data_IF_248744370868
#
_entry.id   IF_248744370868
#
_cell.length_a   1.000
_cell.length_b   1.000
_cell.length_c   1.000
_cell.angle_alpha   90.00
_cell.angle_beta   90.00
_cell.angle_gamma   90.00
#
_symmetry.space_group_name_H-M   'P 1'
#
loop_
_entity.id
_entity.type
_entity.pdbx_description
1 polymer ?
#
# COMPACT_ATOMS: atom_id res chain seq x y z
N UNK A 1 20.40 22.11 -1.04
CA UNK A 1 21.38 21.70 -0.05
C UNK A 1 21.39 20.45 -0.74
N UNK A 2 22.62 19.77 -0.52
CA UNK A 2 22.61 18.61 -0.66
C UNK A 2 22.20 17.78 0.64
N UNK A 3 21.22 16.83 0.48
CA UNK A 3 20.65 16.08 1.64
C UNK A 3 21.76 14.88 1.93
N UNK A 4 22.59 15.28 2.87
CA UNK A 4 23.48 14.06 3.32
C UNK A 4 22.55 12.90 3.85
N UNK A 5 22.61 11.84 3.15
CA UNK A 5 21.44 10.41 3.45
C UNK A 5 22.47 10.07 4.33
N UNK A 6 23.58 9.73 4.76
CA UNK A 6 23.97 9.49 5.36
C UNK A 6 23.73 9.97 7.46
N UNK A 7 23.06 10.74 6.87
CA UNK A 7 22.50 11.67 8.80
C UNK A 7 21.02 10.78 8.77
N UNK A 8 20.56 9.78 7.64
CA UNK A 8 19.52 9.15 7.98
C UNK A 8 19.58 7.55 8.60
N UNK A 9 19.59 7.47 9.93
CA UNK A 9 20.00 6.23 10.26
C UNK A 9 19.01 4.95 10.27
N UNK A 10 17.65 5.44 10.42
CA UNK A 10 16.51 4.29 9.62
C UNK A 10 15.72 4.46 8.82
N UNK A 11 15.51 3.49 7.82
CA UNK A 11 14.35 3.56 7.03
C UNK A 11 13.12 2.72 8.00
N UNK A 12 12.01 3.41 7.77
CA UNK A 12 10.51 2.27 8.14
C UNK A 12 9.95 2.42 7.27
N UNK A 13 9.41 0.84 6.73
CA UNK A 13 8.69 0.26 5.07
C UNK A 13 7.19 -0.29 6.15
N UNK A 14 6.59 0.93 5.61
CA UNK A 14 5.01 0.52 5.75
C UNK A 14 4.37 0.33 4.50
N UNK A 15 3.90 -0.89 4.16
CA UNK A 15 3.47 -1.37 2.87
C UNK A 15 2.10 -1.73 2.93
N UNK A 16 0.90 -0.89 2.73
CA UNK A 16 -0.48 -1.44 2.33
C UNK A 16 -0.80 -1.56 1.21
N UNK A 17 -1.78 -2.53 0.64
CA UNK A 17 -1.85 -2.32 -0.07
C UNK A 17 -3.68 -3.04 -1.19
N UNK A 18 -3.51 -3.25 -2.56
CA UNK A 18 -4.46 -3.04 -2.90
C UNK A 18 -6.01 -2.11 -3.23
N UNK A 19 -5.00 -0.62 -3.64
CA UNK A 19 -5.83 0.53 -3.76
C UNK A 19 -4.50 1.41 -4.78
N UNK A 20 -5.39 2.07 -5.95
CA UNK A 20 -4.33 2.48 -6.73
C UNK A 20 -4.13 4.31 -5.88
N UNK A 21 -3.77 4.67 -6.78
CA UNK A 21 -2.75 5.92 -6.02
C UNK A 21 -4.52 6.82 -6.77
N UNK A 22 -5.42 6.94 -7.52
CA UNK A 22 -6.64 7.22 -7.98
C UNK A 22 -7.39 7.33 -7.03
N UNK A 23 -7.60 6.04 -6.52
CA UNK A 23 -8.58 5.56 -6.03
C UNK A 23 -8.42 6.49 -4.68
N UNK A 24 -6.98 6.22 -3.90
CA UNK A 24 -6.70 7.12 -2.12
C UNK A 24 -6.81 8.43 -2.64
N UNK A 25 -6.21 8.97 -3.24
CA UNK A 25 -5.29 10.64 -3.20
C UNK A 25 -6.00 11.14 -5.00
N UNK A 26 -6.54 10.75 -5.49
CA UNK A 26 -6.91 10.95 -7.14
C UNK A 26 -7.60 12.24 -6.50
N UNK A 27 -8.26 12.71 -5.85
CA UNK A 27 -9.17 13.70 -5.31
C UNK A 27 -8.18 15.03 -5.13
N UNK A 28 -7.00 14.79 -4.62
CA UNK A 28 -6.13 15.87 -4.24
C UNK A 28 -5.92 17.18 -6.15
N UNK A 29 -6.19 16.63 -7.29
CA UNK A 29 -6.19 16.85 -8.15
C UNK A 29 -7.63 18.23 -8.60
N UNK A 30 -8.66 17.83 -7.37
CA UNK A 30 -9.74 18.16 -7.86
C UNK A 30 -10.10 19.97 -7.02
N UNK A 31 -10.40 20.77 -7.98
CA UNK A 31 -10.15 22.31 -7.02
C UNK A 31 -11.10 22.50 -5.88
N UNK A 32 -12.22 21.57 -5.96
CA UNK A 32 -12.89 21.37 -4.37
C UNK A 32 -11.65 21.17 -3.20
N UNK A 33 -11.03 20.20 -3.34
CA UNK A 33 -9.93 19.92 -2.58
C UNK A 33 -8.17 20.24 -2.99
N UNK A 34 -8.62 21.78 -2.84
CA UNK A 34 -7.70 22.55 -3.13
C UNK A 34 -6.95 22.50 -4.70
N UNK A 35 -7.06 21.28 -5.18
CA UNK A 35 -6.77 21.49 -6.88
C UNK A 35 -4.91 21.73 -7.49
N UNK A 36 -4.29 20.46 -6.44
CA UNK A 36 -2.60 20.41 -6.90
C UNK A 36 -3.12 19.92 -8.22
N UNK A 37 -2.43 20.72 -9.07
CA UNK A 37 -2.52 21.22 -11.15
C UNK A 37 -1.12 19.89 -10.85
N UNK A 38 0.05 20.02 -10.49
CA UNK A 38 1.22 19.02 -10.32
C UNK A 38 0.72 17.30 -10.12
N UNK A 39 -0.30 17.09 -9.92
CA UNK A 39 -0.41 15.89 -8.97
C UNK A 39 -1.29 15.28 -10.84
N UNK A 40 -1.20 14.07 -11.07
CA UNK A 40 -1.60 13.42 -11.90
C UNK A 40 -2.65 12.42 -11.43
N UNK A 41 -3.67 12.89 -10.85
CA UNK A 41 -5.02 12.48 -10.23
C UNK A 41 -6.72 12.50 -10.74
N UNK A 42 -7.29 12.62 -10.03
CA UNK A 42 -9.04 12.85 -11.00
C UNK A 42 -9.15 14.11 -11.86
N UNK A 43 -9.61 14.30 -13.09
CA UNK A 43 -10.11 15.57 -13.03
C UNK A 43 -11.30 15.84 -13.02
N UNK A 44 -11.94 17.12 -12.78
CA UNK A 44 -13.24 17.49 -13.46
C UNK A 44 -13.44 18.54 -14.52
N UNK A 45 -12.25 18.89 -15.26
CA UNK A 45 -12.62 19.20 -16.66
C UNK A 45 -13.87 18.64 -17.31
N UNK A 46 -14.43 18.94 -18.24
CA UNK A 46 -15.28 18.66 -19.05
C UNK A 46 -14.94 17.34 -19.85
N UNK A 47 -13.75 17.40 -20.72
CA UNK A 47 -12.93 16.41 -21.67
C UNK A 47 -13.04 15.27 -20.86
N UNK A 48 -12.29 15.22 -19.89
CA UNK A 48 -11.25 14.21 -19.10
C UNK A 48 -11.89 13.31 -18.41
N UNK A 49 -13.32 13.43 -17.95
CA UNK A 49 -14.30 12.39 -17.16
C UNK A 49 -14.83 11.41 -18.70
N UNK A 50 -15.07 12.11 -19.53
CA UNK A 50 -15.90 11.50 -20.43
C UNK A 50 -14.96 10.73 -21.50
N UNK A 51 -13.85 10.97 -21.81
CA UNK A 51 -12.51 10.52 -22.34
C UNK A 51 -12.20 9.30 -21.71
N UNK A 52 -12.46 9.06 -20.46
CA UNK A 52 -11.48 8.42 -19.42
C UNK A 52 -13.11 7.05 -18.53
N UNK A 53 -14.17 7.59 -19.27
CA UNK A 53 -15.69 7.30 -18.54
C UNK A 53 -15.78 5.31 -19.10
N UNK A 54 -15.78 4.30 -18.06
CA UNK A 54 -15.81 2.91 -18.63
C UNK A 54 -18.03 3.08 -18.86
N UNK A 55 -18.08 2.18 -19.88
CA UNK A 55 -19.02 1.87 -20.15
C UNK A 55 -19.78 0.24 -19.52
N UNK A 56 -20.97 0.39 -19.11
CA UNK A 56 -21.40 -0.80 -18.56
C UNK A 56 -23.19 -0.90 -19.18
N UNK A 57 -23.36 -1.76 -19.75
CA UNK A 57 -25.30 -2.01 -20.22
C UNK A 57 -25.23 -0.79 -20.95
N UNK A 58 -24.78 -0.25 -21.90
CA UNK A 58 -24.65 0.81 -22.45
C UNK A 58 -24.83 2.20 -21.69
N UNK A 59 -24.46 2.15 -20.55
CA UNK A 59 -24.22 3.73 -19.42
C UNK A 59 -22.76 4.23 -19.72
N UNK A 60 -22.98 5.36 -19.16
CA UNK A 60 -21.17 5.57 -18.80
C UNK A 60 -21.10 6.00 -17.52
N UNK A 61 -19.90 6.19 -16.96
CA UNK A 61 -19.84 5.74 -15.77
C UNK A 61 -18.67 6.65 -15.66
N UNK A 62 -18.11 7.69 -15.54
CA UNK A 62 -17.25 8.56 -15.04
C UNK A 62 -16.48 8.40 -13.89
N UNK A 63 -15.04 8.77 -13.69
CA UNK A 63 -14.47 8.79 -12.08
C UNK A 63 -14.84 10.03 -11.78
N UNK A 64 -15.12 9.98 -10.30
CA UNK A 64 -15.11 10.29 -9.47
C UNK A 64 -14.86 10.68 -8.01
N UNK A 65 -15.34 11.44 -6.88
CA UNK A 65 -15.49 11.85 -5.59
C UNK A 65 -16.81 10.26 -5.39
N UNK A 66 -16.13 9.65 -3.95
CA UNK A 66 -17.41 8.56 -3.81
C UNK A 66 -18.15 9.54 -2.76
N UNK A 67 -19.17 9.32 -3.19
CA UNK A 67 -20.66 10.06 -2.58
C UNK A 67 -21.09 9.17 -1.38
N UNK A 68 -20.74 8.27 -1.29
CA UNK A 68 -21.62 7.33 -0.36
C UNK A 68 -20.62 6.72 0.27
N UNK A 69 -20.04 6.28 1.28
CA UNK A 69 -19.26 5.05 2.26
C UNK A 69 -19.33 3.79 1.62
N UNK A 70 -18.37 3.31 0.80
CA UNK A 70 -18.30 1.69 0.13
C UNK A 70 -17.23 1.94 -0.24
N UNK A 71 -16.97 0.58 0.05
CA UNK A 71 -15.46 0.29 -0.14
C UNK A 71 -15.63 -0.93 -1.56
N UNK A 72 -15.52 -0.91 -2.95
CA UNK A 72 -15.45 -1.89 -3.74
C UNK A 72 -14.49 -2.25 -3.68
N UNK A 73 -14.80 -3.66 -4.05
CA UNK A 73 -14.00 -4.80 -4.77
C UNK A 73 -14.01 -5.00 -5.46
N UNK A 74 -12.76 -4.50 -6.42
CA UNK A 74 -12.53 -4.93 -7.78
C UNK A 74 -11.49 -5.85 -8.16
N UNK A 75 -12.02 -7.05 -9.06
CA UNK A 75 -11.11 -8.05 -8.99
C UNK A 75 -9.91 -8.33 -9.67
N UNK A 76 -8.81 -8.58 -9.17
CA UNK A 76 -7.17 -7.80 -9.37
C UNK A 76 -6.46 -9.26 -9.20
N UNK A 77 -7.22 -10.27 -10.24
CA UNK A 77 -6.10 -11.47 -10.57
C UNK A 77 -5.78 -10.77 -12.11
N UNK A 78 -4.95 -11.66 -12.09
CA UNK A 78 -4.37 -11.42 -14.00
C UNK A 78 -4.99 -11.25 -14.89
N UNK A 79 -5.74 -12.10 -14.97
CA UNK A 79 -7.19 -12.18 -15.81
C UNK A 79 -8.17 -10.85 -15.86
N UNK A 80 -8.49 -10.85 -14.38
CA UNK A 80 -9.55 -9.26 -14.07
C UNK A 80 -8.53 -8.04 -14.56
N UNK A 81 -7.05 -8.05 -14.64
CA UNK A 81 -5.93 -6.72 -15.13
C UNK A 81 -5.92 -6.87 -16.32
N UNK A 82 -6.13 -7.86 -16.98
CA UNK A 82 -6.50 -8.14 -18.49
C UNK A 82 -7.46 -7.49 -19.12
N UNK A 83 -8.46 -7.75 -18.24
CA UNK A 83 -9.79 -6.65 -18.89
C UNK A 83 -9.91 -5.59 -18.71
N UNK A 84 -9.60 -5.14 -17.13
CA UNK A 84 -9.34 -3.49 -16.75
C UNK A 84 -8.51 -2.76 -17.93
N UNK A 85 -7.53 -2.90 -18.31
CA UNK A 85 -6.93 -2.84 -18.96
C UNK A 85 -7.41 -2.36 -20.59
N UNK A 86 -8.33 -3.39 -21.30
CA UNK A 86 -8.61 -3.10 -22.46
C UNK A 86 -7.70 -3.50 -23.44
N UNK A 87 -7.67 -3.00 -24.41
CA UNK A 87 -7.57 -3.07 -26.00
C UNK A 87 -5.61 -2.30 -25.65
N UNK A 88 -4.95 -2.47 -27.05
CA UNK A 88 -3.56 -1.67 -26.91
C UNK A 88 -3.82 -0.82 -28.06
N UNK A 89 -4.12 0.61 -27.83
CA UNK A 89 -4.62 1.45 -28.84
C UNK A 89 -2.47 2.14 -28.99
N UNK A 90 -2.55 2.85 -30.00
CA UNK A 90 -1.64 4.05 -30.49
C UNK A 90 -0.82 4.65 -29.24
N UNK A 91 -1.79 4.71 -28.36
CA UNK A 91 -1.26 5.81 -27.07
C UNK A 91 -1.52 4.73 -25.62
N UNK A 92 -1.11 3.50 -25.69
CA UNK A 92 -1.36 2.29 -24.98
C UNK A 92 -2.54 1.84 -24.66
N UNK A 93 -2.63 1.48 -23.26
CA UNK A 93 -4.35 0.52 -22.91
C UNK A 93 -5.28 1.60 -22.98
N UNK A 94 -6.82 1.03 -23.43
CA UNK A 94 -7.53 1.81 -23.56
C UNK A 94 -8.46 1.97 -22.05
N UNK A 95 -7.72 1.30 -20.54
CA UNK A 95 -8.41 1.30 -19.34
C UNK A 95 -9.83 1.77 -19.58
N UNK A 96 -10.50 0.65 -20.10
CA UNK A 96 -11.71 1.23 -20.47
C UNK A 96 -13.12 -0.19 -19.44
N UNK A 97 -12.41 -1.12 -19.03
CA UNK A 97 -12.27 -2.74 -18.42
C UNK A 97 -12.83 -2.60 -17.49
N UNK A 98 -12.97 -1.54 -16.56
CA UNK A 98 -13.28 -1.77 -14.89
C UNK A 98 -14.53 -1.97 -14.39
N UNK A 99 -15.24 -1.02 -15.09
CA UNK A 99 -16.76 -1.67 -14.64
C UNK A 99 -16.89 -3.03 -15.52
N UNK A 100 -16.45 -3.28 -15.94
CA UNK A 100 -17.15 -4.92 -16.61
C UNK A 100 -16.02 -5.99 -16.20
N UNK A 101 -15.15 -5.59 -15.58
CA UNK A 101 -14.35 -6.53 -15.00
C UNK A 101 -15.14 -6.65 -13.34
N UNK A 102 -15.65 -5.58 -12.92
CA UNK A 102 -16.59 -5.66 -11.82
C UNK A 102 -17.87 -5.86 -12.00
N UNK A 103 -18.62 -6.19 -12.53
CA UNK A 103 -19.53 -6.90 -13.08
C UNK A 103 -20.76 -5.73 -12.81
N UNK A 104 -20.13 -4.36 -13.28
CA UNK A 104 -21.38 -3.44 -13.27
C UNK A 104 -21.08 -2.56 -11.48
N UNK A 105 -20.38 -2.96 -10.83
CA UNK A 105 -20.10 -2.16 -9.91
C UNK A 105 -19.50 -0.81 -9.92
N UNK A 106 -19.88 0.45 -10.17
CA UNK A 106 -19.66 1.55 -10.99
C UNK A 106 -18.93 2.15 -9.68
N UNK A 107 -18.96 1.86 -8.39
CA UNK A 107 -18.16 2.28 -7.90
C UNK A 107 -16.64 2.02 -7.67
N UNK A 108 -16.02 1.38 -8.54
CA UNK A 108 -14.56 0.80 -8.88
C UNK A 108 -14.15 2.07 -9.37
N UNK A 109 -14.84 3.28 -10.04
CA UNK A 109 -14.46 4.27 -10.80
C UNK A 109 -14.46 5.27 -9.31
N UNK A 110 -14.72 5.41 -8.27
CA UNK A 110 -14.61 6.79 -7.61
C UNK A 110 -13.18 6.78 -6.76
N UNK A 111 -12.98 7.85 -6.30
CA UNK A 111 -11.62 7.77 -5.18
C UNK A 111 -12.71 8.70 -4.13
N UNK A 112 -11.69 8.08 -2.85
CA UNK A 112 -11.93 8.66 -1.33
C UNK A 112 -11.98 10.14 -1.48
N UNK A 113 -12.25 10.38 -0.21
CA UNK A 113 -12.70 11.53 0.05
C UNK A 113 -11.47 12.48 0.83
N UNK A 114 -10.86 13.77 1.08
CA UNK A 114 -9.72 13.93 2.72
C UNK A 114 -10.82 13.29 4.03
N UNK A 115 -12.00 13.92 4.65
CA UNK A 115 -12.84 13.35 5.66
C UNK A 115 -12.59 11.56 5.80
N UNK A 116 -12.18 11.00 4.90
CA UNK A 116 -12.07 9.43 4.75
C UNK A 116 -10.79 8.99 5.02
N UNK A 117 -9.85 9.61 4.67
CA UNK A 117 -8.41 9.30 4.23
C UNK A 117 -7.62 10.31 4.88
N UNK A 118 -8.07 10.56 6.43
CA UNK A 118 -7.81 11.88 6.98
C UNK A 118 -6.02 12.02 7.43
N UNK A 119 -5.36 10.51 7.87
CA UNK A 119 -4.32 10.57 7.73
C UNK A 119 -3.14 10.59 6.39
N UNK A 120 -3.58 9.73 5.53
CA UNK A 120 -3.39 10.13 4.43
C UNK A 120 -3.02 11.26 3.92
N UNK A 121 -4.69 12.08 4.00
CA UNK A 121 -4.17 13.33 3.20
C UNK A 121 -3.45 14.04 4.02
N UNK A 122 -3.25 14.00 5.56
CA UNK A 122 -2.52 14.99 6.06
C UNK A 122 -0.92 14.71 5.41
N UNK A 123 -0.73 13.16 5.42
CA UNK A 123 0.91 12.94 4.49
C UNK A 123 0.79 13.30 3.08
N UNK A 124 -0.14 13.66 2.36
CA UNK A 124 0.12 13.59 0.84
C UNK A 124 0.42 15.84 1.01
N UNK A 125 -0.15 16.77 1.87
CA UNK A 125 -0.05 17.95 2.19
C UNK A 125 1.51 18.12 2.84
N UNK A 126 1.94 17.30 3.92
CA UNK A 126 3.08 17.99 4.41
C UNK A 126 4.48 17.03 3.79
N UNK A 127 4.26 15.80 3.06
CA UNK A 127 5.87 14.96 2.54
C UNK A 127 5.66 14.76 1.05
N UNK A 128 6.18 14.39 0.42
CA UNK A 128 6.65 13.56 -0.77
C UNK A 128 5.60 12.98 -0.88
N UNK A 129 4.65 12.56 -1.95
CA UNK A 129 4.05 12.17 -2.68
C UNK A 129 4.54 11.48 -4.26
N UNK A 130 4.09 9.77 -4.23
CA UNK A 130 4.28 9.52 -5.88
C UNK A 130 3.27 9.20 -6.46
N UNK A 131 2.53 9.68 -7.30
CA UNK A 131 1.54 9.46 -8.01
C UNK A 131 1.97 8.74 -9.53
N UNK A 132 3.08 8.40 -9.71
CA UNK A 132 3.44 7.59 -10.74
C UNK A 132 4.33 6.08 -10.34
N UNK A 133 3.17 5.70 -8.80
CA UNK A 133 4.44 4.82 -8.71
C UNK A 133 3.49 3.69 -8.83
N UNK A 134 3.92 2.61 -9.99
CA UNK A 134 2.35 1.44 -10.17
C UNK A 134 3.33 0.30 -9.64
N UNK A 135 2.14 -0.98 -9.93
CA UNK A 135 2.43 -2.51 -9.10
C UNK A 135 3.61 -3.00 -10.47
N UNK A 136 4.68 -3.66 -10.64
CA UNK A 136 5.43 -3.73 -11.00
C UNK A 136 4.73 -4.99 -11.78
N UNK A 137 3.80 -5.78 -11.42
CA UNK A 137 3.19 -6.98 -12.42
C UNK A 137 1.75 -6.86 -12.33
N UNK A 138 1.04 -7.07 -13.52
CA UNK A 138 -0.10 -7.32 -13.52
C UNK A 138 -1.14 -8.16 -13.10
N UNK A 139 -0.99 -8.40 -11.90
CA UNK A 139 -1.44 -9.64 -11.30
C UNK A 139 -1.43 -9.22 -9.87
N UNK A 140 -1.80 -10.25 -8.95
CA UNK A 140 -2.57 -10.07 -7.74
C UNK A 140 -1.24 -10.32 -6.61
N UNK A 141 -1.71 -10.04 -5.55
CA UNK A 141 -0.53 -9.64 -4.36
C UNK A 141 0.14 -10.30 -3.78
N UNK A 142 0.50 -11.52 -4.36
CA UNK A 142 1.74 -12.54 -4.17
C UNK A 142 3.14 -12.27 -4.93
N UNK A 143 2.73 -12.29 -6.13
CA UNK A 143 3.51 -11.64 -7.31
C UNK A 143 4.26 -10.23 -7.31
N UNK A 144 3.84 -9.35 -7.14
CA UNK A 144 3.78 -7.96 -6.87
C UNK A 144 4.84 -7.89 -5.01
N UNK A 145 4.13 -8.37 -4.12
CA UNK A 145 5.11 -8.50 -3.15
C UNK A 145 6.36 -8.89 -3.24
N UNK A 146 6.45 -10.34 -3.76
CA UNK A 146 7.45 -10.95 -4.32
C UNK A 146 8.44 -9.79 -5.29
N UNK A 147 7.98 -8.86 -5.78
CA UNK A 147 8.75 -7.80 -6.61
C UNK A 147 9.19 -6.85 -5.76
N UNK A 148 8.38 -6.22 -4.55
CA UNK A 148 8.91 -5.37 -3.49
C UNK A 148 10.16 -5.85 -2.80
N UNK A 149 9.74 -7.26 -2.06
CA UNK A 149 10.98 -8.21 -1.71
C UNK A 149 11.97 -8.70 -1.58
N UNK A 150 12.12 -8.88 -2.93
CA UNK A 150 13.31 -9.69 -3.77
C UNK A 150 13.74 -9.01 -5.27
N UNK A 151 12.92 -8.18 -5.48
CA UNK A 151 13.19 -7.57 -6.90
C UNK A 151 12.77 -8.11 -8.05
N UNK A 152 12.12 -9.55 -8.09
CA UNK A 152 11.59 -10.49 -9.01
C UNK A 152 10.71 -11.67 -8.43
N UNK A 153 9.65 -11.82 -9.30
CA UNK A 153 8.81 -12.90 -8.98
C UNK A 153 8.62 -14.18 -9.88
N UNK A 154 8.78 -15.06 -9.03
CA UNK A 154 9.08 -17.05 -9.76
C UNK A 154 7.31 -17.24 -9.56
N UNK A 155 6.21 -16.38 -9.64
CA UNK A 155 4.80 -16.63 -9.64
C UNK A 155 3.98 -16.06 -10.17
N UNK A 156 2.83 -15.99 -10.98
CA UNK A 156 2.17 -15.01 -12.01
C UNK A 156 0.77 -15.02 -11.16
N UNK A 157 -0.06 -15.04 -9.89
CA UNK A 157 -0.60 -15.44 -9.30
C UNK A 157 -0.54 -15.61 -7.91
N UNK A 158 -1.27 -15.44 -7.39
CA UNK A 158 -1.50 -16.27 -5.49
C UNK A 158 -1.40 -17.31 -5.63
N UNK A 159 -0.72 -18.17 -4.96
CA UNK A 159 -0.36 -19.85 -4.46
C UNK A 159 -0.96 -19.87 -3.19
N UNK A 160 -0.91 -21.15 -2.70
CA UNK A 160 -0.62 -22.06 -1.49
C UNK A 160 0.04 -21.98 -0.97
N UNK A 161 1.31 -22.39 -1.09
CA UNK A 161 2.52 -21.83 -1.03
C UNK A 161 3.25 -21.10 -1.63
N UNK A 162 3.90 -20.15 -1.02
CA UNK A 162 5.43 -19.18 -1.52
C UNK A 162 6.43 -20.28 -1.93
N UNK A 163 7.27 -19.67 -2.70
CA UNK A 163 8.25 -20.79 -3.64
C UNK A 163 9.59 -19.95 -2.55
N UNK A 164 10.58 -20.84 -2.20
CA UNK A 164 11.79 -20.98 -1.25
C UNK A 164 12.91 -20.11 -2.71
N UNK A 165 12.85 -18.39 -1.99
CA UNK A 165 13.81 -17.55 -2.57
C UNK A 165 14.27 -16.79 -1.69
N UNK A 166 15.56 -15.85 -2.25
CA UNK A 166 15.86 -14.88 -1.21
C UNK A 166 15.39 -13.72 -1.20
N UNK A 167 15.25 -12.92 -0.05
CA UNK A 167 14.20 -11.89 0.39
C UNK A 167 15.10 -10.91 0.71
N UNK A 168 14.72 -9.67 0.95
CA UNK A 168 15.80 -8.50 1.15
C UNK A 168 16.36 -8.71 2.52
N UNK A 169 15.74 -9.82 3.40
CA UNK A 169 16.13 -9.65 4.44
C UNK A 169 17.39 -10.69 4.64
N UNK A 170 17.63 -11.61 3.66
CA UNK A 170 18.87 -12.30 3.12
C UNK A 170 19.59 -11.27 3.54
N UNK A 171 19.75 -10.30 2.11
CA UNK A 171 20.45 -9.46 1.50
C UNK A 171 20.91 -8.11 2.50
N UNK A 172 19.59 -7.89 3.25
CA UNK A 172 20.39 -6.76 4.48
C UNK A 172 21.27 -7.68 5.40
N UNK A 173 20.92 -9.08 6.11
CA UNK A 173 21.69 -9.81 6.77
C UNK A 173 23.39 -9.92 6.20
N UNK A 174 23.65 -10.17 5.21
CA UNK A 174 24.73 -10.63 4.01
C UNK A 174 25.55 -9.04 4.73
N UNK A 175 25.05 -8.06 4.54
CA UNK A 175 25.68 -6.82 4.46
C UNK A 175 26.00 -6.68 5.67
N UNK A 176 25.38 -6.94 6.74
CA UNK A 176 25.74 -6.27 7.78
C UNK A 176 24.46 -5.29 8.27
N UNK A 177 23.44 -5.10 7.92
CA UNK A 177 22.58 -4.01 8.14
C UNK A 177 21.25 -4.61 8.88
N UNK A 178 20.91 -3.55 10.35
CA UNK A 178 19.89 -4.11 11.18
C UNK A 178 19.08 -4.32 10.81
N UNK A 179 17.97 -4.87 10.70
CA UNK A 179 16.66 -5.13 10.64
C UNK A 179 15.60 -5.65 11.33
N UNK A 180 14.01 -5.32 11.35
CA UNK A 180 13.34 -6.06 12.12
C UNK A 180 12.15 -5.79 11.46
N UNK A 181 10.98 -6.40 12.03
CA UNK A 181 9.25 -6.51 11.76
C UNK A 181 8.89 -6.17 12.32
N UNK A 182 7.82 -5.31 12.68
CA UNK A 182 6.59 -5.58 13.03
C UNK A 182 5.60 -5.74 12.91
N UNK A 183 4.34 -6.82 13.05
CA UNK A 183 3.21 -7.10 12.64
C UNK A 183 2.14 -7.12 13.14
N UNK A 184 0.65 -6.87 13.15
CA UNK A 184 -0.13 -6.68 14.11
C UNK A 184 -0.90 -7.89 13.79
N UNK A 185 -0.90 -8.88 12.65
CA UNK A 185 -1.50 -9.82 12.25
C UNK A 185 -0.96 -11.38 12.78
N UNK A 186 -1.01 -12.20 13.03
CA UNK A 186 -0.86 -13.50 14.00
C UNK A 186 0.90 -14.01 13.22
N UNK A 187 0.79 -14.19 12.04
CA UNK A 187 2.02 -13.85 11.36
C UNK A 187 2.59 -13.00 10.05
N UNK A 188 3.88 -11.97 9.95
CA UNK A 188 4.12 -11.67 8.75
C UNK A 188 3.60 -12.39 7.97
N UNK A 189 3.44 -11.41 6.83
CA UNK A 189 2.82 -12.26 5.83
C UNK A 189 3.52 -12.97 4.81
N UNK A 190 4.96 -12.08 4.97
CA UNK A 190 6.12 -12.51 3.56
C UNK A 190 6.73 -13.84 4.99
N UNK A 191 6.97 -13.88 5.74
CA UNK A 191 7.68 -14.51 6.75
C UNK A 191 7.22 -16.07 7.04
N UNK A 192 5.67 -16.17 6.40
CA UNK A 192 5.33 -17.44 6.48
C UNK A 192 6.36 -18.42 5.25
N UNK A 193 7.03 -17.46 4.64
CA UNK A 193 8.27 -18.44 3.65
C UNK A 193 8.77 -19.77 4.64
N UNK A 194 8.68 -20.87 4.34
CA UNK A 194 9.69 -21.93 4.97
C UNK A 194 10.80 -21.42 5.39
N UNK A 195 11.57 -20.74 5.05
CA UNK A 195 12.87 -20.05 5.01
C UNK A 195 12.38 -19.24 6.57
N UNK A 196 12.18 -18.39 6.75
CA UNK A 196 11.91 -17.76 7.53
C UNK A 196 11.46 -18.04 8.92
N UNK A 197 10.85 -19.34 8.97
CA UNK A 197 10.25 -20.01 9.92
C UNK A 197 10.94 -20.14 10.89
N UNK A 198 12.08 -20.55 11.14
CA UNK A 198 13.22 -20.23 12.89
C UNK A 198 13.18 -19.23 12.73
N UNK A 199 13.50 -18.51 11.88
CA UNK A 199 13.93 -17.08 12.44
C UNK A 199 12.84 -15.97 13.18
N UNK A 200 11.23 -16.40 13.13
CA UNK A 200 9.93 -16.03 13.54
C UNK A 200 10.00 -16.66 14.54
N UNK A 201 10.37 -17.86 14.72
CA UNK A 201 10.24 -18.58 16.33
C UNK A 201 11.60 -17.94 17.01
N UNK A 202 12.42 -17.99 16.41
CA UNK A 202 13.69 -17.98 17.49
C UNK A 202 14.23 -16.48 17.96
N UNK A 203 14.21 -16.15 16.98
CA UNK A 203 15.01 -14.34 16.83
C UNK A 203 13.79 -13.04 17.37
N UNK A 204 14.49 -12.25 17.64
CA UNK A 204 13.95 -10.91 18.15
C UNK A 204 13.70 -10.18 16.85
N UNK A 205 14.10 -10.39 15.92
CA UNK A 205 13.54 -9.75 14.74
C UNK A 205 11.98 -9.24 14.09
N UNK A 206 11.80 -10.07 14.54
CA UNK A 206 10.12 -10.25 14.34
C UNK A 206 9.20 -10.09 15.51
N UNK A 207 8.78 -8.83 15.76
CA UNK A 207 7.74 -8.47 17.01
C UNK A 207 6.36 -8.60 16.42
N UNK A 208 5.83 -7.99 17.78
CA UNK A 208 4.30 -7.92 17.21
C UNK A 208 4.00 -6.09 17.57
N UNK A 209 3.48 -5.68 16.88
CA UNK A 209 3.63 -4.23 16.80
C UNK A 209 3.02 -2.83 17.74
N UNK A 210 2.46 -3.77 18.89
CA UNK A 210 2.14 -2.94 19.99
C UNK A 210 3.55 -2.85 21.03
N UNK A 211 4.18 -3.11 20.40
CA UNK A 211 6.08 -3.27 20.98
C UNK A 211 6.19 -2.14 20.02
N UNK A 212 6.10 -1.52 18.75
CA UNK A 212 6.37 -0.34 18.38
C UNK A 212 6.74 0.57 19.23
N UNK A 213 6.21 1.37 19.75
CA UNK A 213 6.06 2.70 20.32
C UNK A 213 7.28 2.82 21.67
N UNK A 214 7.32 1.46 22.43
CA UNK A 214 7.90 1.31 23.28
C UNK A 214 9.05 1.24 22.91
N UNK A 215 9.29 0.21 21.78
CA UNK A 215 10.80 0.07 21.77
C UNK A 215 11.71 1.75 21.18
N UNK A 216 10.74 2.29 19.99
CA UNK A 216 11.12 3.31 19.33
C UNK A 216 11.71 4.37 21.14
N UNK A 217 10.60 4.63 21.89
CA UNK A 217 10.66 5.18 22.90
C UNK A 217 12.72 4.42 24.32
N UNK A 218 12.54 3.68 24.23
CA UNK A 218 13.42 2.72 25.17
C UNK A 218 14.81 2.48 24.39
N UNK A 219 15.01 1.93 23.42
CA UNK A 219 15.99 1.27 22.72
C UNK A 219 16.79 2.32 22.26
N UNK A 220 18.10 2.52 22.20
CA UNK A 220 19.13 3.52 22.03
C UNK A 220 19.55 3.48 20.58
N UNK A 221 19.94 4.49 20.05
CA UNK A 221 20.44 4.85 18.61
C UNK A 221 21.24 3.71 18.01
N UNK A 222 22.13 2.89 18.80
CA UNK A 222 23.21 2.14 18.44
C UNK A 222 22.45 0.43 18.51
N UNK A 223 21.75 0.42 19.03
CA UNK A 223 20.44 -0.90 19.61
C UNK A 223 19.54 -1.07 18.30
N UNK A 224 19.47 0.23 17.67
CA UNK A 224 17.93 0.30 16.85
C UNK A 224 18.39 -0.09 15.06
N UNK A 225 17.21 -1.14 14.77
CA UNK A 225 17.42 -1.37 13.68
C UNK A 225 17.19 0.10 12.52
N UNK A 226 18.17 -0.62 11.67
CA UNK A 226 18.49 0.24 10.45
C UNK A 226 17.62 0.19 9.19
N UNK A 227 16.55 -0.91 9.57
CA UNK A 227 15.28 -1.01 8.26
C UNK A 227 14.29 -2.11 9.49
N UNK A 228 13.53 -1.03 9.05
CA UNK A 228 12.18 -1.73 9.84
C UNK A 228 11.23 -1.94 8.79
N UNK A 229 10.28 -2.76 8.83
CA UNK A 229 9.24 -3.34 8.36
C UNK A 229 8.30 -3.60 9.14
N UNK A 230 7.05 -2.87 8.64
CA UNK A 230 5.89 -2.79 9.08
C UNK A 230 4.39 -3.58 8.74
N UNK A 231 3.79 -4.37 8.90
CA UNK A 231 3.18 -5.35 8.20
C UNK A 231 1.76 -5.22 9.29
N UNK A 232 0.83 -5.22 8.23
CA UNK A 232 -1.04 -4.75 9.18
C UNK A 232 -1.18 -6.04 8.71
N UNK A 233 -2.40 -5.81 9.77
CA UNK A 233 -3.23 -6.86 9.74
C UNK A 233 -4.34 -7.52 8.28
N UNK A 234 -3.94 -8.65 7.81
CA UNK A 234 -4.10 -8.80 6.04
C UNK A 234 -5.59 -9.23 6.14
N UNK A 235 -6.24 -8.48 5.18
CA UNK A 235 -7.45 -8.49 4.94
C UNK A 235 -8.00 -10.03 4.98
N UNK A 236 -7.28 -10.59 4.07
CA UNK A 236 -7.63 -12.18 3.16
C UNK A 236 -7.03 -13.36 4.65
N UNK A 237 -6.36 -13.01 5.01
CA UNK A 237 -5.55 -13.68 6.26
C UNK A 237 -6.05 -14.83 6.83
N UNK A 238 -6.12 -16.22 6.69
CA UNK A 238 -6.73 -17.14 7.95
C UNK A 238 -6.57 -16.90 8.68
N UNK A 239 -8.00 -16.36 9.47
CA UNK A 239 -8.15 -16.48 10.79
C UNK A 239 -7.81 -15.11 11.09
N UNK A 240 -8.27 -13.91 10.32
CA UNK A 240 -8.27 -12.68 10.70
C UNK A 240 -9.35 -12.33 11.12
N UNK A 241 -9.96 -12.21 12.78
CA UNK A 241 -10.96 -12.32 13.64
C UNK A 241 -11.23 -10.30 13.32
N UNK A 242 -9.91 -9.95 12.90
CA UNK A 242 -10.11 -8.26 13.17
C UNK A 242 -10.42 -7.75 11.92
N UNK A 243 -11.36 -6.48 11.75
CA UNK A 243 -11.04 -5.70 10.76
C UNK A 243 -9.74 -4.90 9.99
N UNK A 244 -9.32 -5.68 9.01
CA UNK A 244 -7.93 -5.54 8.33
C UNK A 244 -7.69 -4.03 8.76
N UNK A 245 -6.06 -3.82 8.37
CA UNK A 245 -5.25 -2.40 8.60
C UNK A 245 -4.87 -2.10 7.61
N UNK A 246 -4.41 -3.54 6.29
CA UNK A 246 -3.96 -3.30 5.14
C UNK A 246 -4.38 -2.12 4.03
N UNK A 247 -5.45 -1.85 3.80
CA UNK A 247 -6.41 -1.25 3.34
C UNK A 247 -7.21 -2.02 1.81
N UNK A 248 -6.94 -3.16 1.88
CA UNK A 248 -7.44 -4.25 0.88
C UNK A 248 -8.67 -4.41 1.07
N UNK A 249 -9.50 -4.33 -0.32
CA UNK A 249 -10.93 -4.30 -0.39
C UNK A 249 -11.16 -5.74 -0.46
N UNK A 250 -13.00 -5.92 0.40
CA UNK A 250 -13.58 -4.33 0.48
C UNK A 250 -13.43 -4.34 1.86
N UNK A 251 -12.77 -3.93 3.00
CA UNK A 251 -12.23 -3.51 4.00
C UNK A 251 -12.47 -1.75 4.25
N UNK A 252 -12.34 -1.45 5.12
CA UNK A 252 -12.59 0.15 5.54
C UNK A 252 -10.95 0.31 5.65
N UNK A 253 -11.10 1.90 4.85
CA UNK A 253 -9.90 2.46 5.24
C UNK A 253 -9.58 2.93 6.21
N UNK A 254 -10.20 2.69 7.52
CA UNK A 254 -9.94 3.01 8.59
C UNK A 254 -9.12 2.40 9.82
N UNK A 255 -8.99 1.28 9.40
CA UNK A 255 -7.96 0.33 10.04
C UNK A 255 -6.61 0.58 9.60
N UNK A 256 -6.32 1.13 7.84
CA UNK A 256 -5.06 1.61 7.72
C UNK A 256 -5.05 3.02 8.38
N UNK A 257 -5.75 3.80 8.05
CA UNK A 257 -5.52 5.59 8.47
C UNK A 257 -5.00 5.02 10.14
N UNK A 258 -5.46 4.22 10.93
CA UNK A 258 -5.26 4.34 12.49
C UNK A 258 -3.65 4.01 12.52
N UNK A 259 -3.38 2.63 11.43
CA UNK A 259 -2.35 1.64 11.66
C UNK A 259 -0.95 2.95 11.60
N UNK A 260 -1.25 3.82 10.09
CA UNK A 260 -0.36 5.00 9.73
C UNK A 260 -0.40 6.65 10.68
N UNK A 261 -1.09 6.46 11.49
CA UNK A 261 -0.97 7.47 12.65
C UNK A 261 -0.25 6.77 13.52
N UNK A 262 -0.22 5.57 13.83
CA UNK A 262 0.16 4.99 15.30
C UNK A 262 1.79 4.64 14.89
N UNK A 263 2.10 4.11 13.35
CA UNK A 263 3.51 4.23 13.43
C UNK A 263 3.98 5.37 13.26
N UNK A 264 3.65 6.67 12.94
CA UNK A 264 3.75 8.07 12.67
C UNK A 264 4.07 8.64 14.15
N UNK A 265 3.18 8.16 15.06
CA UNK A 265 2.78 8.46 16.58
C UNK A 265 4.25 8.34 17.20
N UNK A 266 4.63 6.89 16.76
CA UNK A 266 5.49 6.04 17.52
C UNK A 266 7.13 6.73 17.24
N UNK A 267 7.00 7.20 16.08
CA UNK A 267 8.61 7.89 15.60
C UNK A 267 8.31 9.12 15.55
N UNK A 268 7.34 9.82 16.18
CA UNK A 268 7.49 11.33 16.70
C UNK A 268 8.25 11.26 18.33
N UNK A 269 7.45 9.97 19.30
CA UNK A 269 8.27 9.59 20.74
C UNK A 269 9.77 9.91 20.42
N UNK A 270 10.53 9.04 19.72
CA UNK A 270 11.84 9.72 19.39
C UNK A 270 12.35 10.28 19.65
N UNK A 271 11.93 11.16 18.00
CA UNK A 271 12.34 12.46 18.26
C UNK A 271 12.41 13.37 19.21
N UNK A 272 11.30 13.48 19.91
CA UNK A 272 11.17 14.07 21.21
C UNK A 272 12.28 14.08 21.98
N UNK A 273 12.21 12.58 22.61
CA UNK A 273 13.51 12.22 23.62
C UNK A 273 14.78 12.63 23.11
N UNK A 274 15.11 12.50 22.28
CA UNK A 274 16.71 12.92 21.52
C UNK A 274 17.49 14.58 21.43
N UNK A 275 15.49 15.19 21.63
CA UNK A 275 15.70 16.45 21.80
C UNK A 275 16.24 17.08 22.83
N UNK A 276 15.35 16.41 24.17
CA UNK A 276 15.89 17.13 25.69
C UNK A 276 17.17 16.89 25.90
#
# INVERSE_FOLDING_TARGET
>A
MPTDLAQIKTIVILLMENRSFDHMLGYLRLPKYGGNLNIDGVRDDQAWPNAVANKWDGVAYQPGPMLEPRNPDPPHERADIALQLGQVGANGFALDGFINSAKGDSDVMRCQTPDRVPILDFFAHNFRICDHWFSPLPASTQPNRQMAMAGYSLIGGNLNELPYHALIYDWLKTHGVSWRVYHQGFFPFFSIMPRWLPEIATSDRFREFDRFATDMELESDDSFPQVIFIEPVYTDAPHAEAEGTDDHSPSSVTGGQRLMLDVYSGLLRSVIETTR
#
